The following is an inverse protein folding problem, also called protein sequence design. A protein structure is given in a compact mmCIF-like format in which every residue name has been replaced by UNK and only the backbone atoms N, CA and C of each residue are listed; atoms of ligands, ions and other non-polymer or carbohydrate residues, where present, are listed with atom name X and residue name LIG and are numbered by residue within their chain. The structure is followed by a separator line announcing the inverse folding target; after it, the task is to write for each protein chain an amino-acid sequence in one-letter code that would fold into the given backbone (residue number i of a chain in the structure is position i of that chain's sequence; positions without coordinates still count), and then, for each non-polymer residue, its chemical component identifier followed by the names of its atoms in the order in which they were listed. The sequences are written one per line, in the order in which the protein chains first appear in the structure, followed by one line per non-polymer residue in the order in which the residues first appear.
data_IF_277770477111
#
_entry.id   IF_277770477111
#
_cell.length_a   1.000
_cell.length_b   1.000
_cell.length_c   1.000
_cell.angle_alpha   90.00
_cell.angle_beta   90.00
_cell.angle_gamma   90.00
#
_symmetry.space_group_name_H-M   'P 1'
#
loop_
_entity.id
_entity.type
_entity.pdbx_description
1 polymer ?
#
# COMPACT_ATOMS: atom_id res chain seq x y z
N UNK A 1 -18.66 63.32 -18.06
CA UNK A 1 -17.60 62.12 -17.26
C UNK A 1 -17.58 60.72 -17.67
N UNK A 2 -17.16 60.33 -18.36
CA UNK A 2 -16.87 58.94 -18.90
C UNK A 2 -15.83 57.98 -17.78
N UNK A 3 -16.40 57.19 -17.24
CA UNK A 3 -15.59 56.54 -16.57
C UNK A 3 -15.46 55.28 -17.36
N UNK A 4 -14.39 54.90 -17.09
CA UNK A 4 -13.96 53.66 -18.24
C UNK A 4 -13.47 52.74 -17.02
N UNK A 5 -14.16 51.11 -17.18
CA UNK A 5 -13.20 50.14 -16.11
C UNK A 5 -11.63 49.50 -16.55
N UNK A 6 -11.22 49.71 -15.33
CA UNK A 6 -9.73 48.93 -15.54
C UNK A 6 -10.04 47.42 -15.54
N UNK A 7 -9.84 46.64 -16.58
CA UNK A 7 -9.78 45.53 -16.43
C UNK A 7 -8.28 44.70 -16.05
N UNK A 8 -8.32 44.53 -14.99
CA UNK A 8 -6.79 43.60 -14.28
C UNK A 8 -7.09 42.34 -14.76
N UNK A 9 -6.17 42.03 -15.77
CA UNK A 9 -6.04 40.31 -16.17
C UNK A 9 -5.20 40.28 -14.90
N UNK A 10 -5.28 39.14 -14.24
CA UNK A 10 -4.66 38.62 -13.62
C UNK A 10 -4.08 37.57 -14.20
N UNK A 11 -2.03 37.58 -14.66
CA UNK A 11 -1.62 36.69 -15.05
C UNK A 11 -1.60 35.17 -13.97
N UNK A 12 -2.38 34.41 -14.39
CA UNK A 12 -1.73 33.32 -13.67
C UNK A 12 -0.41 32.48 -14.37
N UNK A 13 0.66 33.09 -14.00
CA UNK A 13 1.76 31.93 -13.62
C UNK A 13 1.75 30.69 -13.84
N UNK A 14 1.42 29.61 -14.25
CA UNK A 14 1.15 28.48 -13.81
C UNK A 14 2.86 28.00 -14.49
N UNK A 15 3.66 27.81 -13.10
CA UNK A 15 4.94 27.85 -13.34
C UNK A 15 4.49 25.91 -14.17
N UNK A 16 5.10 25.78 -14.95
CA UNK A 16 5.41 24.52 -15.48
C UNK A 16 6.77 24.25 -14.61
N UNK A 17 6.60 23.05 -14.22
CA UNK A 17 8.03 22.71 -13.70
C UNK A 17 8.41 21.81 -15.18
N UNK A 18 9.83 22.44 -15.54
CA UNK A 18 10.22 21.68 -17.00
C UNK A 18 10.78 20.60 -16.10
N UNK A 19 10.27 19.42 -16.51
CA UNK A 19 11.00 18.05 -16.79
C UNK A 19 12.67 18.13 -16.77
N UNK A 20 13.38 18.10 -15.87
CA UNK A 20 14.75 17.63 -15.89
C UNK A 20 15.40 17.08 -17.34
N UNK A 21 15.27 17.39 -18.33
CA UNK A 21 15.33 17.40 -19.63
C UNK A 21 16.56 16.61 -19.61
N UNK A 22 17.81 16.46 -18.61
CA UNK A 22 19.28 16.01 -18.64
C UNK A 22 18.64 14.49 -18.62
N UNK A 23 17.80 14.34 -17.39
CA UNK A 23 17.07 13.15 -16.69
C UNK A 23 16.90 11.97 -17.83
N UNK A 24 15.89 12.93 -17.99
CA UNK A 24 15.18 12.33 -19.76
C UNK A 24 16.47 11.46 -20.58
N UNK A 25 17.01 12.63 -21.26
CA UNK A 25 17.66 12.07 -22.21
C UNK A 25 18.98 11.12 -21.57
N UNK A 26 19.38 10.78 -20.46
CA UNK A 26 20.13 9.85 -19.72
C UNK A 26 19.31 8.49 -19.80
N UNK A 27 17.67 8.99 -19.15
CA UNK A 27 17.25 7.17 -18.90
C UNK A 27 16.85 6.80 -20.81
N UNK A 28 16.61 7.68 -21.20
CA UNK A 28 16.78 7.45 -23.21
C UNK A 28 17.82 6.99 -23.56
N UNK A 29 18.91 7.43 -23.32
CA UNK A 29 20.06 5.77 -23.48
C UNK A 29 20.47 4.99 -22.91
N UNK A 30 19.37 4.69 -21.57
CA UNK A 30 19.61 3.65 -21.44
C UNK A 30 18.59 2.54 -22.23
N UNK A 31 17.36 3.15 -22.74
CA UNK A 31 16.37 2.71 -23.19
C UNK A 31 15.19 1.70 -22.65
N UNK A 32 15.52 1.09 -21.22
CA UNK A 32 14.54 -0.06 -20.66
C UNK A 32 14.74 0.41 -19.60
N UNK A 33 13.68 -0.81 -18.59
CA UNK A 33 13.59 -0.70 -17.12
C UNK A 33 13.24 -2.15 -17.22
N UNK A 34 13.66 -2.92 -16.33
CA UNK A 34 13.15 -3.94 -15.80
C UNK A 34 12.67 -4.31 -14.07
N UNK A 35 11.46 -4.35 -14.12
CA UNK A 35 10.34 -3.89 -12.85
C UNK A 35 9.85 -4.84 -12.47
N UNK A 36 9.83 -5.32 -11.25
CA UNK A 36 9.59 -6.40 -10.41
C UNK A 36 8.56 -5.57 -9.42
N UNK A 37 7.24 -6.39 -9.29
CA UNK A 37 5.99 -5.60 -8.99
C UNK A 37 5.24 -6.65 -8.20
N UNK A 38 4.42 -6.17 -7.13
CA UNK A 38 3.53 -6.94 -7.01
C UNK A 38 2.08 -6.19 -7.33
N UNK A 39 2.04 -5.61 -7.77
CA UNK A 39 0.64 -4.49 -8.69
C UNK A 39 -0.13 -5.21 -9.65
N UNK A 40 -1.11 -5.77 -9.04
CA UNK A 40 -2.18 -6.61 -10.10
C UNK A 40 -1.91 -6.32 -11.35
N UNK A 41 -1.70 -7.24 -12.40
CA UNK A 41 -1.56 -7.50 -13.70
C UNK A 41 -2.41 -6.15 -14.65
N UNK A 42 -3.67 -6.11 -14.30
CA UNK A 42 -4.35 -5.12 -15.05
C UNK A 42 -3.85 -3.33 -14.82
N UNK A 43 -3.52 -3.37 -13.63
CA UNK A 43 -2.95 -1.92 -13.26
C UNK A 43 -1.49 -1.89 -13.68
N UNK A 44 -1.03 -2.51 -13.38
CA UNK A 44 0.11 -2.54 -13.69
C UNK A 44 0.44 -2.29 -15.50
N UNK A 45 -0.36 -3.43 -15.97
CA UNK A 45 -0.30 -3.03 -17.23
C UNK A 45 -0.62 -1.53 -18.21
N UNK A 46 -1.95 -0.53 -17.34
CA UNK A 46 -2.35 0.57 -17.49
C UNK A 46 -1.16 2.01 -17.13
N UNK A 47 0.00 1.39 -15.68
CA UNK A 47 0.57 2.12 -15.83
C UNK A 47 2.01 2.37 -16.62
N UNK A 48 2.37 0.81 -16.81
CA UNK A 48 3.31 0.82 -18.14
C UNK A 48 2.72 1.44 -19.33
N UNK A 49 2.15 1.51 -19.45
CA UNK A 49 1.62 1.90 -20.94
C UNK A 49 1.31 3.70 -20.84
N UNK A 50 1.15 4.10 -19.73
CA UNK A 50 0.82 5.55 -19.09
C UNK A 50 2.69 6.17 -19.44
N UNK A 51 3.60 5.57 -18.56
CA UNK A 51 4.65 5.98 -18.66
C UNK A 51 5.61 5.75 -20.15
N UNK A 52 5.22 4.65 -20.60
CA UNK A 52 5.78 4.45 -21.85
C UNK A 52 5.47 5.74 -23.02
N UNK A 53 3.94 5.95 -22.76
CA UNK A 53 2.84 7.30 -23.81
C UNK A 53 3.90 8.50 -22.98
N UNK A 54 4.28 8.72 -22.13
CA UNK A 54 4.88 10.17 -21.44
C UNK A 54 6.44 10.10 -21.52
N UNK A 55 7.56 8.73 -22.00
CA UNK A 55 8.77 8.35 -22.35
C UNK A 55 8.60 7.38 -23.22
N UNK A 56 8.77 7.78 -24.52
CA UNK A 56 8.46 6.35 -25.51
C UNK A 56 9.91 6.14 -25.69
N UNK A 57 11.12 6.51 -25.41
CA UNK A 57 12.47 6.04 -25.23
C UNK A 57 13.09 5.67 -24.32
N UNK A 58 11.99 4.98 -23.44
CA UNK A 58 11.97 3.75 -22.43
C UNK A 58 11.17 2.75 -22.35
N UNK A 59 11.59 1.40 -22.69
CA UNK A 59 10.88 0.36 -22.49
C UNK A 59 10.61 -0.35 -21.65
N UNK A 60 9.72 -0.77 -20.84
CA UNK A 60 9.61 -1.39 -19.34
C UNK A 60 9.22 -2.97 -19.57
N UNK A 61 10.16 -3.91 -18.98
CA UNK A 61 10.17 -5.41 -18.76
C UNK A 61 9.53 -5.63 -17.73
N UNK A 62 8.29 -5.99 -17.35
CA UNK A 62 7.83 -6.32 -15.68
C UNK A 62 7.95 -7.96 -15.20
N UNK A 63 8.03 -8.16 -14.47
CA UNK A 63 7.69 -9.33 -13.49
C UNK A 63 7.07 -9.07 -12.89
N UNK A 64 5.90 -10.06 -12.60
CA UNK A 64 4.68 -9.68 -11.12
C UNK A 64 4.47 -11.11 -10.60
N UNK A 65 4.30 -10.74 -9.19
CA UNK A 65 3.97 -12.25 -8.34
C UNK A 65 3.63 -11.40 -6.82
N UNK A 66 3.33 -12.29 -5.82
CA UNK A 66 2.90 -12.11 -4.44
C UNK A 66 3.97 -11.45 -3.76
N UNK A 67 3.99 -10.87 -2.49
CA UNK A 67 5.00 -10.16 -1.84
C UNK A 67 5.69 -11.30 -1.59
N UNK A 68 5.59 -12.60 -1.35
CA UNK A 68 6.50 -13.53 -0.73
C UNK A 68 7.08 -14.07 -1.84
N UNK A 69 6.65 -14.21 -2.97
CA UNK A 69 6.94 -14.41 -4.40
C UNK A 69 8.62 -13.79 -4.86
N UNK A 70 8.16 -12.27 -4.27
CA UNK A 70 8.80 -11.10 -4.76
C UNK A 70 10.10 -11.31 -4.17
N UNK A 71 9.80 -11.94 -2.69
CA UNK A 71 10.87 -11.72 -1.43
C UNK A 71 11.89 -12.93 -1.84
N UNK A 72 11.87 -14.21 -2.16
CA UNK A 72 12.55 -15.01 -2.38
C UNK A 72 12.85 -15.03 -4.12
N UNK A 73 12.59 -14.32 -4.98
CA UNK A 73 12.87 -14.37 -5.72
C UNK A 73 14.10 -12.50 -5.84
N UNK A 74 14.08 -12.10 -5.24
CA UNK A 74 15.07 -11.01 -4.95
C UNK A 74 16.21 -11.75 -4.35
N UNK A 75 16.41 -11.87 -2.88
CA UNK A 75 16.75 -13.13 -2.40
C UNK A 75 17.98 -14.04 -3.44
N UNK A 76 17.32 -14.68 -4.04
CA UNK A 76 17.82 -16.28 -4.83
C UNK A 76 18.58 -15.55 -6.08
N UNK A 77 17.61 -14.55 -6.90
CA UNK A 77 18.76 -13.55 -7.52
C UNK A 77 20.28 -12.45 -7.22
N UNK A 78 19.74 -12.50 -5.96
CA UNK A 78 21.15 -11.72 -5.32
C UNK A 78 22.05 -12.85 -5.00
N UNK A 79 21.88 -13.60 -4.29
CA UNK A 79 22.93 -14.75 -4.14
C UNK A 79 23.71 -15.59 -4.88
N UNK A 80 23.06 -15.26 -6.58
CA UNK A 80 23.53 -15.54 -7.88
C UNK A 80 24.26 -15.16 -8.21
N UNK A 81 24.30 -13.71 -7.58
CA UNK A 81 24.69 -12.17 -8.32
C UNK A 81 23.81 -11.73 -9.88
N UNK A 82 22.37 -12.50 -9.73
CA UNK A 82 21.46 -12.01 -10.89
C UNK A 82 20.91 -10.98 -10.80
N UNK A 83 21.08 -10.37 -9.98
CA UNK A 83 19.43 -9.89 -9.58
C UNK A 83 19.21 -8.94 -10.62
N UNK A 84 17.91 -8.64 -11.34
CA UNK A 84 18.00 -8.17 -12.52
C UNK A 84 16.83 -6.51 -12.63
N UNK A 85 16.30 -6.22 -11.88
CA UNK A 85 15.69 -5.62 -11.19
C UNK A 85 16.15 -3.95 -11.54
N UNK A 86 15.38 -3.03 -11.89
CA UNK A 86 16.29 -1.98 -11.91
C UNK A 86 15.24 -1.29 -10.83
N UNK A 87 13.89 -1.30 -11.12
CA UNK A 87 13.27 -0.83 -9.84
C UNK A 87 11.89 -2.39 -9.51
N UNK A 88 11.98 -1.78 -8.04
CA UNK A 88 11.18 -2.84 -7.14
C UNK A 88 9.81 -2.38 -6.59
N UNK A 89 9.18 -2.37 -7.07
CA UNK A 89 7.29 -1.88 -6.28
C UNK A 89 6.79 -3.16 -5.03
N UNK A 90 7.15 -3.38 -3.96
CA UNK A 90 6.75 -4.39 -2.80
C UNK A 90 6.21 -3.92 -1.50
N UNK A 91 5.30 -4.32 -1.05
CA UNK A 91 5.79 -4.13 0.77
C UNK A 91 6.89 -3.41 1.24
N UNK A 92 6.65 -2.79 2.22
CA UNK A 92 7.49 -1.84 3.16
C UNK A 92 8.37 -2.78 4.08
N UNK A 93 7.71 -4.25 4.47
CA UNK A 93 8.55 -5.13 5.73
C UNK A 93 9.25 -5.69 4.42
N UNK A 94 9.36 -5.74 3.46
CA UNK A 94 10.58 -7.02 2.11
C UNK A 94 11.46 -5.84 2.19
N UNK A 95 10.92 -4.78 1.55
CA UNK A 95 12.37 -3.49 1.18
C UNK A 95 12.43 -3.01 2.91
N UNK A 96 12.71 -3.37 3.69
CA UNK A 96 13.42 -3.35 4.90
C UNK A 96 14.56 -4.71 4.49
N UNK A 97 14.10 -5.71 4.43
CA UNK A 97 14.64 -7.01 4.25
C UNK A 97 16.06 -6.59 3.37
N UNK A 98 15.39 -6.13 2.08
CA UNK A 98 16.43 -5.28 0.83
C UNK A 98 17.15 -4.25 1.58
N UNK A 99 16.65 -3.16 1.66
CA UNK A 99 17.75 -2.17 2.35
C UNK A 99 18.31 -3.06 3.57
N UNK A 100 18.14 -3.78 4.26
CA UNK A 100 19.54 -4.37 5.58
C UNK A 100 20.55 -4.85 4.51
N UNK A 101 19.91 -5.83 3.62
CA UNK A 101 21.09 -6.32 2.70
C UNK A 101 21.84 -5.54 2.13
N UNK A 102 21.71 -4.71 1.98
CA UNK A 102 22.57 -3.57 0.92
C UNK A 102 22.32 -3.85 -0.10
N UNK A 103 21.09 -4.07 -0.98
CA UNK A 103 20.56 -4.66 -2.09
C UNK A 103 19.53 -3.13 -2.93
N UNK A 104 19.62 -1.85 -1.65
CA UNK A 104 18.88 -0.94 -1.98
C UNK A 104 20.23 0.18 -2.22
N UNK A 105 19.72 1.05 -3.69
CA UNK A 105 20.60 2.72 -3.32
C UNK A 105 19.34 3.50 -3.15
N UNK A 106 20.22 4.53 -2.68
CA UNK A 106 19.65 5.61 -2.03
C UNK A 106 18.93 6.61 -3.20
N UNK A 107 17.57 7.09 -2.89
CA UNK A 107 16.95 7.81 -3.93
C UNK A 107 15.93 8.90 -3.28
N UNK A 108 16.22 10.10 -3.50
CA UNK A 108 15.07 10.83 -3.13
C UNK A 108 14.55 11.55 -4.47
N UNK A 109 13.27 11.01 -4.75
CA UNK A 109 12.68 11.90 -5.59
C UNK A 109 12.28 13.56 -5.36
N UNK A 110 12.52 14.22 -6.26
CA UNK A 110 11.77 15.66 -5.86
C UNK A 110 10.37 15.35 -5.77
N UNK A 111 9.80 14.43 -6.55
CA UNK A 111 8.38 14.51 -5.93
C UNK A 111 8.00 13.55 -4.49
N UNK A 112 9.00 13.45 -3.95
CA UNK A 112 9.07 12.44 -2.65
C UNK A 112 8.84 13.45 -1.83
N UNK A 113 8.60 15.11 -1.99
CA UNK A 113 8.45 15.84 -1.10
C UNK A 113 6.78 16.39 -0.75
N UNK A 114 6.10 15.76 -1.31
CA UNK A 114 4.35 15.54 -1.94
C UNK A 114 4.03 14.80 -1.31
N UNK A 115 5.08 13.56 -0.66
CA UNK A 115 4.50 12.35 0.04
C UNK A 115 4.77 12.59 1.66
N UNK A 116 3.56 12.35 2.78
CA UNK A 116 3.95 12.59 4.35
C UNK A 116 5.13 11.39 4.56
N UNK A 117 6.05 12.70 5.38
CA UNK A 117 7.62 11.92 5.99
C UNK A 117 7.34 10.47 6.51
N UNK A 118 6.29 10.06 7.11
CA UNK A 118 6.00 8.92 8.22
C UNK A 118 5.65 7.64 7.00
N UNK A 119 5.76 8.02 5.41
CA UNK A 119 5.27 7.48 4.64
C UNK A 119 6.65 7.11 3.70
N UNK A 120 7.68 7.23 4.17
CA UNK A 120 9.06 7.62 2.81
C UNK A 120 9.98 6.87 3.97
N UNK A 121 11.19 6.14 3.83
CA UNK A 121 12.44 6.03 4.76
C UNK A 121 13.02 7.46 5.14
N UNK A 122 13.46 7.33 6.39
CA UNK A 122 14.11 8.58 6.84
C UNK A 122 15.42 8.44 5.89
N UNK A 123 16.06 7.49 5.55
CA UNK A 123 17.30 7.08 5.07
C UNK A 123 17.45 7.43 3.72
N UNK A 124 15.86 7.09 2.95
CA UNK A 124 15.77 7.56 1.18
C UNK A 124 16.03 6.48 0.78
N UNK A 125 15.98 5.38 1.10
CA UNK A 125 16.06 4.10 -0.01
C UNK A 125 14.82 3.81 -0.58
N UNK A 126 13.72 4.02 0.03
CA UNK A 126 12.21 3.89 -0.44
C UNK A 126 10.70 5.18 -0.16
N UNK A 127 10.15 4.72 -1.15
CA UNK A 127 9.16 5.66 -1.21
C UNK A 127 7.53 5.14 -1.41
N UNK A 128 6.90 5.37 -0.24
CA UNK A 128 5.16 4.36 -0.65
C UNK A 128 4.87 5.37 -1.97
N UNK A 129 3.95 4.32 -2.68
CA UNK A 129 3.59 5.07 -3.71
C UNK A 129 2.14 5.29 -3.15
N UNK A 130 1.12 3.85 -2.63
CA UNK A 130 0.11 4.10 -2.00
C UNK A 130 0.09 3.18 -0.53
N UNK A 131 -1.17 3.40 0.40
CA UNK A 131 -0.95 3.18 1.57
C UNK A 131 -2.06 1.80 0.94
N UNK A 132 -2.35 0.95 2.20
CA UNK A 132 -3.42 -0.12 1.85
C UNK A 132 -4.25 -0.26 3.67
N UNK A 133 -4.75 0.60 3.27
CA UNK A 133 -5.55 0.73 4.60
C UNK A 133 -6.80 -0.50 5.07
N UNK A 134 -6.25 -0.72 6.38
CA UNK A 134 -7.14 -1.98 6.54
C UNK A 134 -8.27 -1.78 7.53
N UNK A 135 -9.81 -2.00 6.54
CA UNK A 135 -10.74 -2.15 7.74
C UNK A 135 -11.77 -3.50 8.07
N UNK A 136 -12.72 -3.07 8.68
CA UNK A 136 -13.40 -4.46 8.68
C UNK A 136 -14.58 -4.49 7.66
N UNK A 137 -14.82 -5.66 6.93
CA UNK A 137 -15.65 -5.51 5.85
C UNK A 137 -17.09 -6.46 7.05
N UNK A 138 -18.08 -6.28 6.48
CA UNK A 138 -18.82 -6.63 6.48
C UNK A 138 -20.49 -7.13 5.58
N UNK A 139 -20.81 -8.48 5.42
CA UNK A 139 -22.30 -9.00 4.64
C UNK A 139 -23.18 -7.48 4.96
N UNK A 140 -23.99 -6.89 3.76
CA UNK A 140 -24.89 -6.60 4.39
C UNK A 140 -26.44 -7.29 4.08
N UNK A 141 -26.51 -8.56 3.68
CA UNK A 141 -27.52 -9.22 3.98
C UNK A 141 -27.43 -9.88 5.41
N UNK A 142 -26.43 -9.54 5.97
CA UNK A 142 -26.78 -10.76 7.29
C UNK A 142 -26.19 -9.43 8.35
N UNK A 143 -25.77 -8.59 8.12
CA UNK A 143 -25.16 -7.46 9.14
C UNK A 143 -25.85 -6.17 8.73
N UNK A 144 -26.91 -5.29 9.18
CA UNK A 144 -27.05 -3.97 9.26
C UNK A 144 -26.27 -3.08 9.04
N UNK A 145 -26.00 -1.84 8.50
CA UNK A 145 -24.95 -0.90 9.04
C UNK A 145 -25.01 -0.44 10.37
N UNK A 146 -25.89 -0.26 10.81
CA UNK A 146 -26.38 0.34 12.59
C UNK A 146 -25.67 -0.51 13.25
N UNK A 147 -25.94 -1.87 12.82
CA UNK A 147 -25.19 -3.36 14.15
C UNK A 147 -23.75 -3.46 13.59
N UNK A 148 -22.80 -3.07 12.46
CA UNK A 148 -21.46 -3.61 12.11
C UNK A 148 -20.59 -2.86 13.65
N UNK A 149 -20.01 -3.51 13.79
CA UNK A 149 -18.88 -2.81 14.26
C UNK A 149 -18.07 -1.84 14.29
N UNK A 150 -18.47 -0.98 15.00
CA UNK A 150 -17.64 0.50 14.79
C UNK A 150 -16.29 0.67 16.11
N UNK A 151 -15.88 0.10 16.23
CA UNK A 151 -14.95 0.10 17.06
C UNK A 151 -14.06 -1.62 17.54
N UNK A 152 -12.73 -1.22 17.85
CA UNK A 152 -12.06 -2.65 18.01
C UNK A 152 -12.46 -3.68 19.21
N UNK A 153 -13.48 -2.80 20.12
CA UNK A 153 -13.93 -3.23 21.26
C UNK A 153 -15.43 -4.20 20.99
N UNK A 154 -16.10 -3.62 20.02
CA UNK A 154 -17.39 -4.23 19.22
C UNK A 154 -17.15 -5.62 18.54
N UNK A 155 -15.65 -6.21 18.29
CA UNK A 155 -15.62 -7.34 17.61
C UNK A 155 -15.44 -8.28 18.90
N UNK A 156 -15.32 -7.76 20.06
CA UNK A 156 -15.24 -8.82 21.40
C UNK A 156 -17.14 -8.88 22.24
N UNK A 157 -17.57 -8.61 21.03
CA UNK A 157 -19.22 -8.98 21.42
C UNK A 157 -19.40 -10.22 21.07
N UNK A 158 -20.59 -10.73 22.28
CA UNK A 158 -20.78 -11.88 22.05
C UNK A 158 -21.50 -12.58 20.74
N UNK A 159 -22.19 -11.34 20.27
CA UNK A 159 -22.89 -12.23 18.87
C UNK A 159 -21.75 -12.19 17.55
N UNK A 160 -20.63 -11.90 17.78
CA UNK A 160 -19.70 -12.03 16.60
C UNK A 160 -18.72 -13.55 16.90
N UNK A 161 -18.80 -14.35 17.86
CA UNK A 161 -17.97 -15.49 18.68
C UNK A 161 -18.77 -16.62 17.20
N UNK A 162 -17.67 -16.77 16.64
CA UNK A 162 -17.31 -18.09 15.53
C UNK A 162 -18.29 -17.52 13.96
N UNK A 163 -18.42 -15.66 13.91
CA UNK A 163 -18.74 -15.00 12.97
C UNK A 163 -17.89 -14.12 12.14
N UNK A 164 -16.63 -14.23 12.41
CA UNK A 164 -15.31 -13.78 11.66
C UNK A 164 -14.72 -14.44 11.11
N UNK A 165 -13.78 -13.95 10.01
CA UNK A 165 -12.38 -14.30 9.64
C UNK A 165 -11.48 -13.19 9.62
N UNK A 166 -9.98 -13.01 9.67
CA UNK A 166 -9.22 -12.50 9.75
C UNK A 166 -7.84 -13.17 9.03
N UNK A 167 -6.93 -12.48 7.92
CA UNK A 167 -5.51 -13.50 7.31
C UNK A 167 -4.65 -13.84 8.52
N UNK A 168 -4.28 -14.81 8.03
CA UNK A 168 -3.15 -15.50 9.47
C UNK A 168 -2.32 -14.44 9.62
N UNK A 169 -1.76 -13.80 8.52
CA UNK A 169 -0.13 -13.45 9.31
C UNK A 169 -0.63 -11.98 9.48
N UNK A 170 -1.06 -11.39 10.19
CA UNK A 170 -1.55 -10.54 10.31
C UNK A 170 -0.26 -9.04 11.75
N UNK A 171 0.53 -10.02 11.14
CA UNK A 171 1.90 -9.52 11.85
C UNK A 171 2.66 -7.88 12.04
N UNK A 172 2.04 -7.19 10.73
CA UNK A 172 1.95 -5.61 10.64
C UNK A 172 1.24 -4.71 11.32
N UNK A 173 -0.04 -5.39 11.41
CA UNK A 173 -0.85 -5.23 12.34
C UNK A 173 -0.78 -5.09 13.67
N UNK A 174 -0.45 -6.34 14.38
CA UNK A 174 -0.44 -6.73 15.60
C UNK A 174 0.71 -5.95 16.08
N UNK A 175 1.52 -5.73 15.40
CA UNK A 175 3.22 -5.11 15.47
C UNK A 175 2.47 -3.14 16.08
N UNK A 176 1.71 -2.54 14.65
CA UNK A 176 1.46 -1.55 14.85
C UNK A 176 0.46 -1.26 16.16
N UNK A 177 -0.68 -2.03 16.13
CA UNK A 177 -1.45 -2.24 17.47
C UNK A 177 -0.60 -1.70 18.93
N UNK A 178 0.41 -2.44 18.92
CA UNK A 178 1.19 -2.66 20.21
C UNK A 178 2.17 -1.34 19.90
N UNK A 179 2.49 -0.26 19.09
CA UNK A 179 3.28 0.67 19.06
C UNK A 179 1.96 1.61 19.37
N UNK A 180 0.64 1.58 19.08
CA UNK A 180 -0.15 2.97 19.24
C UNK A 180 -0.84 2.82 20.35
N UNK A 181 -0.91 1.20 21.11
CA UNK A 181 -1.88 1.43 22.19
C UNK A 181 -0.86 1.42 23.14
N UNK A 182 0.34 0.93 23.66
CA UNK A 182 1.35 -0.16 24.04
C UNK A 182 1.21 -1.29 23.59
N UNK A 183 2.23 -2.04 24.27
CA UNK A 183 2.39 -3.41 24.13
C UNK A 183 1.05 -4.55 24.79
N UNK A 184 1.17 -4.03 26.36
CA UNK A 184 0.33 -4.53 27.14
C UNK A 184 -1.18 -4.84 26.57
N UNK A 185 -1.43 -3.28 26.64
CA UNK A 185 -3.37 -3.57 25.90
C UNK A 185 -3.08 -4.02 24.61
N UNK A 186 -2.74 -3.78 23.25
CA UNK A 186 -2.74 -4.70 22.41
C UNK A 186 -2.89 -6.50 22.37
N UNK A 187 -1.93 -6.80 23.61
CA UNK A 187 -2.07 -7.85 23.64
C UNK A 187 -2.78 -9.00 24.36
N UNK A 188 -3.36 -7.99 25.24
CA UNK A 188 -4.48 -8.20 26.24
C UNK A 188 -6.04 -8.24 25.18
N UNK A 189 -5.87 -7.13 24.46
CA UNK A 189 -6.98 -7.19 23.05
C UNK A 189 -6.78 -8.53 22.25
N UNK A 190 -6.03 -8.71 21.44
CA UNK A 190 -6.14 -9.88 20.85
C UNK A 190 -6.15 -10.67 21.68
N UNK A 191 -5.92 -11.21 22.78
CA UNK A 191 -6.20 -12.64 23.67
C UNK A 191 -7.56 -12.54 23.98
N UNK A 192 -8.16 -11.33 24.25
CA UNK A 192 -9.66 -11.51 24.19
C UNK A 192 -10.52 -11.44 22.51
N UNK A 193 -9.87 -11.10 21.83
CA UNK A 193 -10.20 -11.33 20.30
C UNK A 193 -10.04 -13.02 19.50
N UNK A 194 -9.05 -13.47 20.70
CA UNK A 194 -8.88 -15.02 20.04
C UNK A 194 -9.69 -16.05 20.72
N UNK A 195 -10.63 -15.43 22.17
CA UNK A 195 -12.26 -16.13 22.41
C UNK A 195 -13.06 -15.94 21.54
N UNK A 196 -13.15 -15.71 20.70
CA UNK A 196 -14.22 -14.95 19.54
C UNK A 196 -14.44 -16.03 18.51
N UNK A 197 -13.15 -17.47 18.42
CA UNK A 197 -13.32 -18.10 17.58
C UNK A 197 -12.97 -17.36 16.17
N UNK A 198 -12.36 -17.11 15.89
CA UNK A 198 -11.96 -16.19 14.31
C UNK A 198 -11.73 -17.88 13.79
N UNK A 199 -11.76 -17.48 12.33
CA UNK A 199 -11.75 -18.32 11.40
C UNK A 199 -10.37 -17.89 10.81
N UNK A 200 -9.28 -18.51 10.92
CA UNK A 200 -7.98 -17.60 10.17
C UNK A 200 -8.42 -18.61 8.45
N UNK A 201 -8.19 -17.82 7.19
CA UNK A 201 -8.13 -18.17 6.07
C UNK A 201 -6.86 -17.54 5.39
N UNK A 202 -5.88 -17.63 4.24
CA UNK A 202 -5.24 -16.89 3.66
C UNK A 202 -5.60 -16.08 2.19
N UNK A 203 -5.53 -14.88 2.66
CA UNK A 203 -5.53 -13.92 1.58
C UNK A 203 -6.88 -13.06 1.51
N UNK A 204 -6.18 -11.69 1.94
CA UNK A 204 -7.45 -10.72 1.92
C UNK A 204 -8.56 -10.93 1.34
N UNK A 205 -8.27 -10.99 -0.21
CA UNK A 205 -9.18 -11.02 -1.63
C UNK A 205 -10.28 -12.38 -1.29
N UNK A 206 -9.75 -13.23 -0.93
CA UNK A 206 -10.22 -14.76 -0.39
C UNK A 206 -11.63 -14.35 0.52
N UNK A 207 -10.74 -13.74 2.02
CA UNK A 207 -12.29 -13.09 2.99
C UNK A 207 -13.13 -12.70 2.77
N UNK A 208 -12.36 -11.31 1.54
CA UNK A 208 -13.84 -10.48 1.06
C UNK A 208 -14.58 -10.71 0.03
N UNK A 209 -14.09 -11.71 -0.43
CA UNK A 209 -15.14 -12.96 -1.59
C UNK A 209 -16.08 -13.88 -0.75
N UNK A 210 -15.44 -14.31 0.48
CA UNK A 210 -16.32 -15.18 1.41
C UNK A 210 -17.59 -14.05 1.68
N UNK A 211 -17.02 -13.20 2.50
CA UNK A 211 -17.90 -12.07 3.44
C UNK A 211 -19.07 -11.45 2.56
N UNK A 212 -18.68 -11.56 0.82
CA UNK A 212 -19.62 -10.48 -0.24
C UNK A 212 -20.28 -11.69 -0.66
N UNK A 213 -20.12 -13.10 -0.44
CA UNK A 213 -20.85 -14.30 -0.67
C UNK A 213 -21.97 -14.50 0.52
N UNK A 214 -21.25 -13.93 1.74
CA UNK A 214 -22.30 -14.43 3.08
C UNK A 214 -21.68 -15.48 3.75
N UNK A 215 -20.68 -16.35 3.12
CA UNK A 215 -19.95 -17.32 4.16
C UNK A 215 -20.18 -17.07 5.43
N UNK A 216 -19.30 -16.15 5.61
CA UNK A 216 -19.05 -15.51 6.49
C UNK A 216 -19.50 -13.91 7.07
N UNK A 217 -20.00 -13.57 8.02
CA UNK A 217 -20.56 -12.37 8.25
C UNK A 217 -19.56 -11.52 8.17
N UNK A 218 -18.66 -11.03 8.91
CA UNK A 218 -17.72 -10.19 9.43
C UNK A 218 -16.07 -10.66 8.94
N UNK A 219 -15.29 -9.52 8.20
CA UNK A 219 -13.68 -9.57 7.44
C UNK A 219 -13.21 -9.11 8.26
N UNK A 220 -12.18 -9.31 9.20
CA UNK A 220 -10.83 -8.44 9.96
C UNK A 220 -10.26 -7.71 9.00
N UNK A 221 -9.80 -6.89 8.87
CA UNK A 221 -8.43 -6.44 8.26
C UNK A 221 -8.64 -6.54 7.10
N UNK A 222 -9.78 -5.79 6.11
CA UNK A 222 -9.28 -6.09 4.96
C UNK A 222 -9.05 -5.11 4.02
N UNK A 223 -8.67 -4.81 3.29
CA UNK A 223 -8.09 -3.58 1.89
C UNK A 223 -9.08 -3.23 1.22
N UNK A 224 -9.00 -1.49 2.10
CA UNK A 224 -10.49 -0.83 1.49
C UNK A 224 -11.19 -0.90 0.10
N UNK A 225 -9.84 -0.59 -0.57
CA UNK A 225 -10.42 -0.66 -1.71
C UNK A 225 -10.45 -1.70 -2.79
N UNK A 226 -10.76 -2.84 -2.06
CA UNK A 226 -10.84 -4.51 -2.76
C UNK A 226 -12.38 -4.49 -1.98
N UNK A 227 -12.76 -3.65 -1.26
CA UNK A 227 -14.11 -3.64 -0.45
C UNK A 227 -14.95 -2.80 -1.39
N UNK A 228 -15.14 -1.57 -1.13
CA UNK A 228 -14.96 -0.70 -2.56
C UNK A 228 -15.21 -1.26 -4.07
N UNK A 229 -14.46 -2.13 -4.77
CA UNK A 229 -14.55 -2.61 -5.82
C UNK A 229 -15.39 -3.49 -5.95
N UNK A 230 -15.68 -4.37 -5.23
CA UNK A 230 -16.81 -5.55 -5.11
C UNK A 230 -18.30 -4.49 -4.59
N UNK A 231 -18.56 -3.50 -3.47
CA UNK A 231 -19.21 -2.87 -3.63
C UNK A 231 -20.17 -2.25 -4.85
N UNK A 232 -18.86 -1.69 -5.40
CA UNK A 232 -19.54 -0.98 -7.11
C UNK A 232 -19.41 -2.19 -8.02
N UNK A 233 -19.16 -3.53 -7.99
CA UNK A 233 -19.64 -4.29 -8.48
C UNK A 233 -21.13 -5.06 -8.08
N UNK A 234 -21.75 -4.24 -6.80
CA UNK A 234 -23.22 -4.57 -6.62
C UNK A 234 -22.62 -5.57 -5.63
N UNK A 235 -21.83 -6.48 -5.04
CA UNK A 235 -21.93 -7.71 -3.92
C UNK A 235 -22.02 -6.62 -3.04
N UNK A 236 -23.11 -7.79 -2.21
CA UNK A 236 -23.36 -7.64 -0.70
C UNK A 236 -22.37 -7.64 0.33
N UNK A 237 -21.78 -6.70 0.42
CA UNK A 237 -20.44 -5.52 1.35
C UNK A 237 -20.45 -4.19 1.76
N UNK A 238 -20.45 -4.92 2.99
CA UNK A 238 -19.58 -2.78 2.80
C UNK A 238 -18.65 -2.99 4.22
N UNK A 239 -17.95 -2.35 4.05
CA UNK A 239 -16.81 -1.83 5.71
C UNK A 239 -17.12 -0.52 6.43
N UNK A 240 -16.11 -0.66 7.76
CA UNK A 240 -16.26 0.34 8.49
C UNK A 240 -14.64 0.37 8.71
N UNK A 241 -14.53 1.58 9.28
CA UNK A 241 -12.72 1.75 9.85
C UNK A 241 -12.84 1.79 11.06
N UNK A 242 -12.17 0.86 11.71
CA UNK A 242 -11.82 0.65 13.36
C UNK A 242 -11.00 1.56 13.77
N UNK A 243 -10.84 2.36 14.03
CA UNK A 243 -9.73 3.21 14.53
C UNK A 243 -8.60 2.68 16.08
N UNK A 244 -7.58 2.66 16.02
CA UNK A 244 -6.35 3.10 14.38
C UNK A 244 -6.78 2.06 13.41
N UNK A 245 -6.48 3.07 12.26
CA UNK A 245 -6.90 2.20 10.74
C UNK A 245 -5.55 2.14 10.47
N UNK A 246 -4.79 1.01 10.39
CA UNK A 246 -3.37 0.17 9.93
C UNK A 246 -3.23 0.60 8.82
N UNK A 247 -2.02 0.99 8.41
CA UNK A 247 -2.05 0.51 6.90
C UNK A 247 -0.81 0.10 6.36
N UNK A 248 -0.92 -0.95 5.36
CA UNK A 248 0.55 -0.94 5.29
C UNK A 248 1.08 -0.49 3.71
N UNK A 249 2.18 -0.38 3.65
CA UNK A 249 2.40 0.25 2.71
C UNK A 249 3.07 -0.35 1.35
N UNK A 250 2.60 -0.06 0.72
CA UNK A 250 3.27 -0.59 -1.21
C UNK A 250 4.10 0.58 -1.56
N UNK A 251 5.40 0.21 -1.56
CA UNK A 251 6.73 1.18 -1.51
C UNK A 251 7.35 0.76 -2.80
N UNK A 252 8.26 1.96 -3.39
CA UNK A 252 9.20 1.63 -4.44
C UNK A 252 10.51 1.93 -4.27
N UNK A 253 11.47 1.33 -5.11
CA UNK A 253 13.09 1.19 -4.72
C UNK A 253 13.59 0.94 -5.81
N UNK A 254 14.85 1.62 -5.79
CA UNK A 254 15.96 1.11 -6.74
C UNK A 254 16.90 0.23 -6.26
N UNK A 255 17.44 -0.89 -7.03
CA UNK A 255 18.38 -2.07 -6.36
C UNK A 255 19.48 -1.23 -6.74
N UNK A 256 21.05 -1.48 -5.78
CA UNK A 256 21.92 -1.24 -5.73
C UNK A 256 22.62 -1.19 -6.91
N UNK A 257 22.67 -2.16 -7.49
CA UNK A 257 23.01 -2.40 -8.97
C UNK A 257 22.13 -2.86 -9.85
N UNK A 258 21.12 -2.16 -10.06
CA UNK A 258 20.76 -1.22 -10.94
C UNK A 258 21.11 -1.01 -12.24
N UNK A 259 20.95 -1.85 -13.46
CA UNK A 259 22.23 -1.67 -14.99
C UNK A 259 21.18 -0.65 -15.73
N UNK A 260 20.17 0.10 -15.31
CA UNK A 260 19.78 1.34 -15.81
C UNK A 260 18.95 2.43 -14.94
N UNK A 261 20.17 2.99 -13.76
CA UNK A 261 19.63 3.46 -13.10
C UNK A 261 19.28 4.87 -13.17
N UNK A 262 18.93 5.73 -14.70
CA UNK A 262 18.43 7.00 -14.95
C UNK A 262 17.22 6.53 -15.36
N UNK A 263 16.87 5.43 -16.24
CA UNK A 263 15.44 4.68 -16.37
C UNK A 263 14.25 4.74 -15.14
N UNK A 264 15.32 4.16 -14.27
CA UNK A 264 14.81 3.45 -13.26
C UNK A 264 14.55 4.75 -12.00
N UNK A 265 15.44 5.90 -11.95
CA UNK A 265 14.85 7.36 -11.64
C UNK A 265 13.98 7.95 -12.33
N UNK A 266 13.84 7.88 -13.04
CA UNK A 266 12.33 8.29 -13.75
C UNK A 266 11.39 7.84 -13.66
N UNK A 267 11.58 6.54 -13.57
CA UNK A 267 10.00 5.31 -13.09
C UNK A 267 9.68 5.72 -11.89
N UNK A 268 10.45 5.95 -11.20
CA UNK A 268 10.15 6.34 -9.84
C UNK A 268 9.59 7.42 -9.59
N UNK A 269 10.11 8.80 -10.61
CA UNK A 269 9.92 9.94 -10.30
C UNK A 269 8.01 10.05 -10.78
N UNK A 270 8.03 8.94 -11.80
CA UNK A 270 6.25 9.27 -12.96
C UNK A 270 5.75 8.87 -11.17
N UNK A 271 6.04 7.41 -11.15
CA UNK A 271 4.67 6.54 -10.35
C UNK A 271 4.63 7.51 -9.23
N UNK A 272 5.58 8.46 -8.33
CA UNK A 272 5.16 9.55 -7.07
C UNK A 272 4.64 10.84 -7.81
N UNK A 273 4.88 11.21 -9.58
CA UNK A 273 4.24 12.47 -9.58
C UNK A 273 2.90 12.45 -9.81
N UNK A 274 2.39 13.76 -9.88
CA UNK A 274 0.87 13.92 -10.40
C UNK A 274 0.14 12.94 -11.30
N UNK A 275 0.58 12.60 -11.95
CA UNK A 275 0.03 11.63 -13.60
C UNK A 275 0.40 10.23 -12.82
N UNK A 276 1.47 10.05 -12.13
CA UNK A 276 1.19 8.34 -11.83
C UNK A 276 0.39 8.38 -10.48
N UNK A 277 0.21 9.34 -9.71
CA UNK A 277 -0.73 9.45 -8.88
C UNK A 277 -2.59 9.27 -8.95
N UNK A 278 -2.59 9.82 -9.93
CA UNK A 278 -3.91 10.01 -10.57
C UNK A 278 -4.33 8.69 -11.08
N UNK A 279 -3.25 7.61 -11.55
CA UNK A 279 -3.62 6.24 -12.11
C UNK A 279 -3.82 5.79 -10.83
N UNK A 280 -3.30 5.56 -9.99
CA UNK A 280 -3.59 4.85 -8.49
C UNK A 280 -4.50 5.53 -8.34
N UNK A 281 -5.10 6.57 -8.51
CA UNK A 281 -6.72 7.19 -7.84
C UNK A 281 -7.02 6.38 -8.71
N UNK A 282 -7.32 6.27 -9.84
CA UNK A 282 -8.00 5.67 -10.79
C UNK A 282 -8.66 4.51 -10.27
N UNK A 283 -7.46 3.43 -10.06
CA UNK A 283 -7.46 2.15 -9.44
C UNK A 283 -8.18 1.73 -8.47
N UNK A 284 -8.85 3.05 -7.54
CA UNK A 284 -9.90 3.18 -6.40
C UNK A 284 -8.91 2.79 -5.55
N UNK A 285 -7.34 3.38 -5.10
CA UNK A 285 -6.55 3.59 -3.93
C UNK A 285 -6.42 4.48 -3.72
N UNK A 286 -5.99 4.68 -2.63
CA UNK A 286 -5.64 5.74 -1.77
C UNK A 286 -4.21 6.37 -2.05
N UNK A 287 -4.72 7.57 -2.97
CA UNK A 287 -2.80 8.02 -3.28
C UNK A 287 -2.15 8.21 -2.36
N UNK A 288 -0.93 7.50 -2.45
CA UNK A 288 0.63 8.15 -1.42
C UNK A 288 0.54 9.92 -1.38
N UNK A 289 0.42 10.63 -2.38
CA UNK A 289 0.86 11.80 -2.75
C UNK A 289 -0.08 12.89 -1.90
N UNK A 290 -0.03 13.80 -1.60
CA UNK A 290 -0.83 14.94 -0.97
C UNK A 290 -1.32 15.65 -1.94
N UNK A 291 -2.75 15.96 -1.42
CA UNK A 291 -3.39 17.07 -2.58
C UNK A 291 -4.34 16.59 -3.96
N UNK A 292 -4.00 14.79 -3.62
CA UNK A 292 -4.84 13.97 -4.62
C UNK A 292 -5.52 13.46 -3.70
N UNK A 293 -7.15 13.23 -3.80
CA UNK A 293 -8.15 12.63 -2.94
C UNK A 293 -8.66 11.56 -3.63
N UNK A 294 -8.71 10.64 -2.59
CA UNK A 294 -9.21 9.00 -3.46
C UNK A 294 -10.81 9.42 -4.16
N UNK A 295 -11.07 8.49 -5.15
CA UNK A 295 -12.12 8.55 -5.97
C UNK A 295 -13.80 8.49 -4.81
N UNK A 296 -13.41 7.51 -3.75
CA UNK A 296 -14.71 6.90 -3.05
C UNK A 296 -14.37 8.02 -1.67
N UNK A 297 -15.80 8.61 -1.65
CA UNK A 297 -15.36 9.64 -0.42
C UNK A 297 -15.49 8.81 0.77
N UNK A 298 -15.78 7.92 0.85
CA UNK A 298 -15.50 7.69 2.20
C UNK A 298 -14.23 6.97 2.22
N UNK A 299 -13.67 6.35 1.33
CA UNK A 299 -11.96 5.83 1.80
C UNK A 299 -10.89 7.26 1.94
N UNK A 300 -11.81 8.44 1.29
CA UNK A 300 -11.00 9.65 1.40
C UNK A 300 -10.79 10.07 3.07
N UNK A 301 -12.17 9.69 3.93
CA UNK A 301 -11.88 9.71 5.24
C UNK A 301 -11.29 9.12 6.06
N UNK A 302 -10.69 7.90 5.58
CA UNK A 302 -9.71 7.10 6.19
C UNK A 302 -8.45 8.02 6.84
N UNK A 303 -7.84 7.94 7.80
CA UNK A 303 -6.85 8.34 8.14
C UNK A 303 -6.22 7.36 8.88
N UNK A 304 -5.27 7.06 8.10
CA UNK A 304 -4.41 5.61 8.27
C UNK A 304 -3.17 5.71 8.73
N UNK A 305 -2.69 4.96 9.57
CA UNK A 305 -1.55 4.81 10.27
C UNK A 305 -0.89 3.53 9.90
N UNK A 306 0.71 4.18 8.92
CA UNK A 306 1.37 3.57 8.92
C UNK A 306 1.95 2.11 9.76
N UNK A 307 2.32 1.31 9.04
CA UNK A 307 3.16 -0.19 9.28
C UNK A 307 4.55 0.98 9.70
N UNK A 308 4.77 0.61 10.81
CA UNK A 308 6.66 1.04 11.67
C UNK A 308 7.76 -0.02 10.85
N UNK A 309 7.79 -0.08 9.63
CA UNK A 309 8.26 -1.22 8.89
C UNK A 309 9.94 -1.18 9.70
N UNK A 310 10.25 -0.07 9.82
CA UNK A 310 11.81 -0.15 10.51
C UNK A 310 11.76 -0.69 12.11
N UNK A 311 11.25 -0.55 12.80
CA UNK A 311 10.38 -1.50 14.32
C UNK A 311 10.47 -2.64 14.05
N UNK A 312 9.30 -2.58 13.21
CA UNK A 312 8.87 -4.34 13.05
C UNK A 312 10.37 -5.02 12.91
N UNK A 313 10.85 -4.69 11.85
CA UNK A 313 12.37 -5.13 11.37
C UNK A 313 13.58 -5.58 11.92
N UNK A 314 13.58 -4.30 12.91
CA UNK A 314 14.91 -4.36 14.22
C UNK A 314 14.33 -5.23 15.36
N UNK A 315 13.02 -5.22 15.15
CA UNK A 315 12.68 -6.40 16.66
C UNK A 315 12.89 -7.52 15.87
N UNK A 316 12.19 -8.42 15.17
CA UNK A 316 12.25 -9.11 14.07
C UNK A 316 10.56 -9.68 14.15
N UNK A 317 10.61 -9.67 12.78
CA UNK A 317 8.72 -9.96 12.14
C UNK A 317 8.80 -11.35 12.48
N UNK A 318 10.00 -12.55 12.60
CA UNK A 318 9.60 -13.51 13.47
C UNK A 318 9.43 -13.16 15.16
N UNK A 319 9.68 -12.61 15.40
CA UNK A 319 9.29 -12.25 17.32
C UNK A 319 7.78 -11.65 17.22
N UNK A 320 7.17 -10.85 16.64
CA UNK A 320 6.15 -10.26 16.39
C UNK A 320 5.26 -11.71 16.02
N UNK A 321 5.60 -12.50 14.99
CA UNK A 321 5.01 -13.75 14.24
C UNK A 321 4.71 -14.54 15.28
N UNK A 322 5.99 -14.82 16.01
CA UNK A 322 5.60 -16.24 17.14
C UNK A 322 5.06 -15.04 18.23
N UNK A 323 5.08 -14.52 18.98
CA UNK A 323 3.84 -13.94 19.85
C UNK A 323 2.28 -13.78 19.49
N UNK A 324 2.00 -13.03 17.71
CA UNK A 324 1.11 -13.30 17.35
C UNK A 324 0.29 -15.02 17.44
N UNK A 325 0.93 -16.16 17.13
CA UNK A 325 0.71 -17.08 16.99
C UNK A 325 0.21 -17.86 18.42
N UNK A 326 1.18 -17.45 19.01
CA UNK A 326 0.56 -18.12 20.31
C UNK A 326 -0.37 -17.52 20.69
N UNK A 327 -0.94 -16.31 20.58
CA UNK A 327 -1.67 -15.71 20.95
C UNK A 327 -3.00 -16.04 20.43
N UNK A 328 -3.02 -16.77 19.20
CA UNK A 328 -3.94 -16.81 18.48
C UNK A 328 -4.25 -18.25 18.01
N UNK A 329 -3.20 -18.92 18.90
CA UNK A 329 -3.49 -20.92 18.53
C UNK A 329 -3.05 -20.98 17.30
N UNK A 330 -1.77 -20.43 16.52
CA UNK A 330 -1.94 -20.89 14.96
C UNK A 330 -0.66 -21.48 14.97
N UNK A 331 -0.01 -22.27 14.10
CA UNK A 331 1.04 -22.99 13.95
C UNK A 331 1.82 -22.70 12.77
#
# INVERSE_FOLDING_TARGET
MLSFPILIIALFNSTVYSADTSGVNAAEKEAEIVLYTVMSGDNNRVMIEAFQKKYPGVTVKSWWGSTESMLNRVLTEERSGALKADVIFSGGSEMQVFKKRGLLQKYISAEAEAIPENFRDPEGYWTNVHPLSMVTAYNTDQVKPQDAPQTYQDLLKPQWKGKMSMERLEYDWFATLQRVWGREKAIAYCKKLATQNIRFDSGHTKIATMVAAGDIPIGINMYEYRIASLKKKGAKIDWVALEPVVAILEVIAIPSNAAHPNAAKLFVDFMLSVDGQNLIRGFGRIPGRRGIEPLDKDIAKIKPIPTDVATIYRVGLDVFGKEYREIFGLQ
#
